data_IF_466673958906
#
_entry.id   IF_466673958906
#
_cell.length_a   1.000
_cell.length_b   1.000
_cell.length_c   1.000
_cell.angle_alpha   90.00
_cell.angle_beta   90.00
_cell.angle_gamma   90.00
#
_symmetry.space_group_name_H-M   'P 1'
#
loop_
_entity.id
_entity.type
_entity.pdbx_description
1 polymer ?
#
# COMPACT_ATOMS: atom_id res chain seq x y z
N UNK A 1 72.83 2.49 1.75
CA UNK A 1 71.74 1.11 2.35
C UNK A 1 70.46 2.32 1.66
N UNK A 2 70.11 1.74 0.46
CA UNK A 2 68.69 2.42 -0.59
C UNK A 2 67.83 1.63 -0.29
N UNK A 3 66.77 1.48 0.58
CA UNK A 3 65.93 1.18 0.86
C UNK A 3 64.61 1.53 -0.17
N UNK A 4 64.00 0.29 -1.47
CA UNK A 4 63.48 0.97 -2.72
C UNK A 4 61.85 0.57 -1.95
N UNK A 5 61.28 1.29 -2.12
CA UNK A 5 59.48 0.87 -1.40
C UNK A 5 59.52 -0.06 -2.99
N UNK A 6 58.62 -1.16 -2.64
CA UNK A 6 58.28 -1.81 -3.30
C UNK A 6 56.91 -0.89 -4.07
N UNK A 7 56.63 -0.55 -5.24
CA UNK A 7 55.70 -0.05 -6.25
C UNK A 7 54.36 -1.33 -6.43
N UNK A 8 53.56 -0.71 -5.94
CA UNK A 8 52.61 -2.28 -6.04
C UNK A 8 52.18 -1.81 -7.45
N UNK A 9 51.90 -2.57 -8.28
CA UNK A 9 51.45 -2.33 -10.13
C UNK A 9 49.93 -2.60 -9.67
N UNK A 10 49.59 -1.06 -9.63
CA UNK A 10 47.75 -1.46 -9.91
C UNK A 10 47.56 -1.73 -11.35
N UNK A 11 47.25 -2.91 -11.83
CA UNK A 11 46.66 -3.84 -12.60
C UNK A 11 45.17 -2.63 -12.98
N UNK A 12 45.54 -1.84 -13.74
CA UNK A 12 44.32 -1.26 -14.75
C UNK A 12 43.33 -2.19 -15.32
N UNK A 13 42.24 -2.12 -14.90
CA UNK A 13 41.19 -2.76 -15.64
C UNK A 13 41.08 -2.13 -16.76
N UNK A 14 40.20 -3.41 -17.79
CA UNK A 14 39.94 -2.98 -19.11
C UNK A 14 38.69 -2.02 -19.00
N UNK A 15 38.41 -1.33 -19.79
CA UNK A 15 37.32 -0.52 -19.82
C UNK A 15 36.54 -1.29 -20.18
N UNK A 16 36.31 -2.46 -20.91
CA UNK A 16 34.93 -2.73 -20.97
C UNK A 16 34.74 -3.45 -19.49
N UNK A 17 35.48 -3.72 -18.78
CA UNK A 17 35.39 -4.78 -17.41
C UNK A 17 34.34 -3.73 -16.22
N UNK A 18 35.01 -2.25 -16.36
CA UNK A 18 34.56 -1.81 -15.92
C UNK A 18 32.99 -1.13 -16.07
N UNK A 19 32.84 -0.93 -17.43
CA UNK A 19 31.54 -0.82 -18.10
C UNK A 19 30.49 -2.24 -17.63
N UNK A 20 30.85 -3.42 -17.87
CA UNK A 20 30.74 -4.75 -17.71
C UNK A 20 30.17 -4.55 -16.01
N UNK A 21 30.84 -4.52 -14.99
CA UNK A 21 30.71 -4.26 -13.77
C UNK A 21 30.10 -3.48 -12.85
N UNK A 22 29.62 -2.56 -13.88
CA UNK A 22 28.62 -1.02 -13.75
C UNK A 22 27.40 -0.92 -13.88
N UNK A 23 27.16 -2.13 -15.20
CA UNK A 23 25.77 -2.37 -15.59
C UNK A 23 25.16 -3.60 -14.57
N UNK A 24 25.96 -4.79 -14.21
CA UNK A 24 25.76 -5.70 -13.54
C UNK A 24 25.15 -4.79 -12.17
N UNK A 25 26.09 -3.69 -11.48
CA UNK A 25 25.63 -3.44 -10.14
C UNK A 25 24.39 -2.79 -10.07
N UNK A 26 24.38 -1.81 -11.36
CA UNK A 26 23.68 -1.29 -11.21
C UNK A 26 21.80 -2.19 -11.44
N UNK A 27 22.29 -3.05 -12.49
CA UNK A 27 21.09 -4.16 -12.68
C UNK A 27 20.64 -4.55 -11.19
N UNK A 28 21.54 -4.97 -10.24
CA UNK A 28 21.16 -5.76 -8.92
C UNK A 28 20.68 -4.53 -8.08
N UNK A 29 20.74 -3.08 -8.07
CA UNK A 29 20.69 -2.22 -7.37
C UNK A 29 19.02 -1.95 -7.80
N UNK A 30 19.05 -2.01 -9.27
CA UNK A 30 17.56 -1.44 -10.00
C UNK A 30 16.25 -2.70 -9.37
N UNK A 31 17.03 -4.28 -9.27
CA UNK A 31 16.47 -5.07 -9.00
C UNK A 31 15.93 -4.98 -7.44
N UNK A 32 16.65 -4.58 -6.56
CA UNK A 32 16.41 -4.73 -5.25
C UNK A 32 15.45 -3.57 -5.13
N UNK A 33 15.48 -2.15 -5.37
CA UNK A 33 14.48 -1.10 -5.41
C UNK A 33 13.25 -1.94 -5.89
N UNK A 34 13.14 -2.76 -6.86
CA UNK A 34 11.82 -2.47 -7.66
C UNK A 34 11.27 -4.30 -6.68
N UNK A 35 12.08 -4.43 -6.20
CA UNK A 35 11.05 -5.81 -5.48
C UNK A 35 11.14 -5.33 -3.69
N UNK A 36 12.00 -4.31 -3.24
CA UNK A 36 11.49 -3.96 -1.88
C UNK A 36 10.94 -2.85 -1.71
N UNK A 37 10.75 -1.83 -2.51
CA UNK A 37 11.08 -0.42 -2.03
C UNK A 37 9.57 0.34 -3.14
N UNK A 38 9.55 -0.43 -3.72
CA UNK A 38 8.32 0.40 -5.24
C UNK A 38 7.43 -0.36 -6.00
N UNK A 39 6.41 -0.73 -6.13
CA UNK A 39 5.88 -1.38 -6.94
C UNK A 39 4.57 -0.38 -7.50
N UNK A 40 4.66 -1.20 -9.03
CA UNK A 40 3.56 -0.23 -9.82
C UNK A 40 2.30 -1.11 -10.18
N UNK A 41 1.20 -0.26 -9.84
CA UNK A 41 -0.25 -1.03 -10.21
C UNK A 41 -1.18 -0.47 -10.80
N UNK A 42 -1.70 -0.87 -11.59
CA UNK A 42 -2.42 -0.78 -12.78
C UNK A 42 -4.15 -0.67 -12.04
N UNK A 43 -4.97 0.64 -11.95
CA UNK A 43 -6.25 0.35 -11.26
C UNK A 43 -7.77 -0.44 -12.11
N UNK A 44 -7.94 -1.14 -12.47
CA UNK A 44 -8.86 -2.14 -12.94
C UNK A 44 -10.09 -1.38 -12.85
N UNK A 45 -10.66 -0.86 -11.50
CA UNK A 45 -11.90 -0.96 -11.73
C UNK A 45 -12.14 0.25 -10.71
N UNK A 46 -14.04 1.52 -10.30
CA UNK A 46 -13.99 2.38 -10.31
C UNK A 46 -14.25 2.40 -8.56
N UNK A 47 -13.69 1.29 -8.06
CA UNK A 47 -14.10 1.31 -6.31
C UNK A 47 -13.87 2.48 -5.49
N UNK A 48 -12.18 2.53 -6.22
CA UNK A 48 -11.56 3.80 -5.78
C UNK A 48 -11.72 5.62 -6.33
N UNK A 49 -13.44 5.53 -7.15
CA UNK A 49 -13.12 6.96 -8.41
C UNK A 49 -13.55 7.79 -6.90
N UNK A 50 -13.24 9.02 -7.71
CA UNK A 50 -12.81 10.75 -7.08
C UNK A 50 -11.21 10.42 -6.52
N UNK A 51 -10.38 9.50 -5.57
CA UNK A 51 -9.48 9.38 -5.82
C UNK A 51 -8.73 8.58 -6.57
N UNK A 52 -9.11 7.20 -7.08
CA UNK A 52 -8.22 6.72 -8.43
C UNK A 52 -9.26 6.51 -9.45
N UNK A 53 -8.73 6.75 -10.80
CA UNK A 53 -9.97 6.23 -12.15
C UNK A 53 -9.18 4.98 -12.69
N UNK A 54 -9.74 4.18 -13.51
CA UNK A 54 -9.50 3.12 -14.50
C UNK A 54 -8.34 3.38 -14.94
N UNK A 55 -7.64 2.61 -15.01
CA UNK A 55 -5.96 2.82 -16.27
C UNK A 55 -5.21 3.91 -15.29
N UNK A 56 -5.76 4.38 -14.35
CA UNK A 56 -4.60 4.80 -13.41
C UNK A 56 -3.28 4.36 -13.30
N UNK A 57 -2.15 4.45 -12.91
CA UNK A 57 -0.97 3.58 -12.29
C UNK A 57 -0.47 4.28 -12.11
N UNK A 58 -0.35 3.62 -10.56
CA UNK A 58 0.17 4.11 -9.25
C UNK A 58 1.39 3.34 -8.80
N UNK A 59 2.29 4.16 -7.75
CA UNK A 59 3.36 3.84 -7.65
C UNK A 59 3.33 3.44 -5.48
N UNK A 60 3.32 2.21 -5.39
CA UNK A 60 3.18 1.67 -3.67
C UNK A 60 4.62 1.98 -3.22
N UNK A 61 4.98 2.47 -2.59
CA UNK A 61 5.62 1.96 -1.33
C UNK A 61 5.63 0.53 -0.39
N UNK A 62 6.04 -0.45 -0.22
CA UNK A 62 6.04 -1.35 0.59
C UNK A 62 6.95 -1.45 1.55
N UNK A 63 7.87 -0.58 1.37
CA UNK A 63 8.20 -0.68 2.63
C UNK A 63 7.38 -0.16 3.63
N UNK A 64 6.89 0.95 3.58
CA UNK A 64 6.18 1.83 4.90
C UNK A 64 5.73 0.76 5.65
N UNK A 65 5.40 -0.15 5.80
CA UNK A 65 4.70 -1.19 6.58
C UNK A 65 5.08 -2.63 6.88
N UNK A 66 6.22 -2.63 6.13
CA UNK A 66 7.18 -3.48 6.72
C UNK A 66 7.19 -4.62 5.76
N UNK A 67 8.12 -4.70 4.76
CA UNK A 67 8.38 -5.90 3.78
C UNK A 67 8.46 -6.78 3.83
N UNK A 68 7.23 -7.72 3.28
CA UNK A 68 7.77 -9.25 3.69
C UNK A 68 8.89 -9.55 2.95
N UNK A 69 9.81 -10.39 3.64
CA UNK A 69 10.77 -11.52 2.56
C UNK A 69 10.30 -12.27 1.39
N UNK A 70 10.56 -12.13 0.43
CA UNK A 70 10.15 -13.57 -0.31
C UNK A 70 10.59 -14.80 -0.06
N UNK A 71 9.84 -15.86 0.09
CA UNK A 71 9.69 -16.93 0.64
C UNK A 71 10.39 -17.09 2.08
N UNK A 72 9.89 -16.17 2.71
CA UNK A 72 9.77 -16.55 3.96
C UNK A 72 8.97 -15.76 4.62
N UNK A 73 8.32 -16.05 6.33
CA UNK A 73 7.41 -15.30 6.95
C UNK A 73 7.53 -13.94 7.30
N UNK A 74 9.42 -13.83 7.60
CA UNK A 74 9.45 -12.38 8.30
C UNK A 74 9.31 -10.96 7.53
N UNK A 75 9.01 -10.22 8.22
CA UNK A 75 8.82 -9.21 7.74
C UNK A 75 9.64 -8.12 8.63
N UNK A 76 10.60 -7.26 7.57
CA UNK A 76 11.14 -5.89 8.14
C UNK A 76 10.47 -5.17 8.91
N UNK A 77 10.81 -4.05 9.99
CA UNK A 77 10.14 -3.31 10.88
C UNK A 77 9.60 -2.38 9.66
N UNK A 78 8.34 -2.09 10.16
CA UNK A 78 7.51 -0.81 9.18
C UNK A 78 8.40 0.41 10.10
N UNK A 79 8.73 1.61 9.01
CA UNK A 79 9.08 2.55 9.00
C UNK A 79 7.81 3.53 9.78
N UNK A 80 6.27 2.71 9.88
CA UNK A 80 5.12 3.67 11.12
C UNK A 80 4.34 2.63 10.20
N UNK A 81 3.05 3.11 11.25
CA UNK A 81 1.92 2.03 11.50
C UNK A 81 1.27 2.64 10.24
N UNK A 82 -0.07 1.77 9.75
CA UNK A 82 -0.37 2.40 9.01
C UNK A 82 -1.72 3.58 10.03
N UNK A 83 -2.38 4.40 9.03
CA UNK A 83 -3.38 5.40 9.89
C UNK A 83 -4.36 5.82 8.50
N UNK A 84 -5.52 5.77 9.69
CA UNK A 84 -6.60 5.86 8.88
C UNK A 84 -6.67 7.38 7.46
N UNK A 85 -6.92 7.33 6.53
CA UNK A 85 -6.95 7.69 5.10
C UNK A 85 -5.97 7.34 4.32
N UNK A 86 -5.05 6.03 5.07
CA UNK A 86 -4.40 6.06 3.55
C UNK A 86 -4.70 4.77 2.30
N UNK A 87 -4.29 5.21 0.94
CA UNK A 87 -4.60 4.58 0.37
C UNK A 87 -3.58 3.16 0.45
N UNK A 88 -4.66 1.84 0.39
CA UNK A 88 -3.47 0.75 0.36
C UNK A 88 -3.68 -0.28 -0.32
N UNK A 89 -2.66 -0.81 -1.07
CA UNK A 89 -3.42 -2.20 -1.62
C UNK A 89 -2.51 -3.60 -0.12
N UNK A 90 -3.32 -4.10 -0.98
CA UNK A 90 -3.38 -5.57 -0.05
C UNK A 90 -3.91 -6.69 -0.75
N UNK A 91 -3.78 -8.13 -0.08
CA UNK A 91 -4.02 -8.80 -0.48
C UNK A 91 -5.42 -9.39 -0.38
N UNK A 92 -6.39 -9.49 -1.25
CA UNK A 92 -7.79 -10.13 -1.09
C UNK A 92 -7.99 -11.28 -0.19
N UNK A 93 -8.94 -11.43 1.53
CA UNK A 93 -9.16 -12.11 2.42
C UNK A 93 -9.47 -13.48 1.41
N UNK A 94 -10.62 -13.00 0.65
CA UNK A 94 -11.52 -14.75 0.50
C UNK A 94 -10.81 -14.98 -1.15
N UNK A 95 -9.86 -14.23 -1.28
CA UNK A 95 -8.84 -14.72 -3.02
C UNK A 95 -7.81 -14.49 -3.23
N UNK A 96 -6.66 -15.27 -2.31
CA UNK A 96 -5.42 -14.51 -2.10
C UNK A 96 -4.36 -14.23 -3.59
N UNK A 97 -5.44 -14.95 -4.75
CA UNK A 97 -4.78 -14.48 -6.26
C UNK A 97 -5.14 -12.98 -6.55
N UNK A 98 -6.02 -12.34 -5.70
CA UNK A 98 -6.18 -10.48 -6.47
C UNK A 98 -5.53 -9.78 -4.86
N UNK A 99 -5.30 -8.38 -5.46
CA UNK A 99 -4.82 -7.67 -4.73
C UNK A 99 -6.07 -6.50 -5.08
N UNK A 100 -6.01 -5.93 -4.21
CA UNK A 100 -7.35 -4.96 -3.76
C UNK A 100 -6.46 -3.40 -3.30
N UNK A 101 -7.50 -2.38 -3.62
CA UNK A 101 -6.93 -1.38 -3.33
C UNK A 101 -8.53 -0.32 -2.55
N UNK A 102 -7.92 -0.24 -1.55
CA UNK A 102 -9.00 0.81 -0.49
C UNK A 102 -8.34 1.55 0.47
N UNK A 103 -8.95 2.61 0.82
CA UNK A 103 -8.75 3.67 2.34
C UNK A 103 -8.97 2.63 3.39
N UNK A 104 -8.37 2.77 3.94
CA UNK A 104 -7.72 2.61 5.81
C UNK A 104 -9.15 3.83 6.17
N UNK A 105 -10.26 3.31 7.06
CA UNK A 105 -10.92 3.59 7.99
C UNK A 105 -11.03 3.41 9.40
N UNK A 106 -10.76 1.89 9.17
CA UNK A 106 -10.50 1.69 11.33
C UNK A 106 -9.17 1.31 11.23
N UNK A 107 -8.70 0.80 12.39
CA UNK A 107 -7.28 0.76 12.84
C UNK A 107 -7.96 -0.91 13.79
N UNK A 108 -7.28 -1.50 14.67
CA UNK A 108 -7.53 -2.56 15.63
C UNK A 108 -7.90 -1.34 16.95
N UNK A 109 -9.08 -2.18 17.69
CA UNK A 109 -9.35 -1.61 18.68
C UNK A 109 -10.39 -1.03 18.80
N UNK A 110 -10.39 -0.20 17.66
CA UNK A 110 -11.71 0.54 17.05
C UNK A 110 -12.96 -0.04 17.17
N UNK A 111 -13.96 0.86 17.14
CA UNK A 111 -15.53 0.37 16.55
C UNK A 111 -16.09 1.32 15.99
N UNK A 112 -16.61 0.34 14.59
CA UNK A 112 -17.04 0.73 13.37
C UNK A 112 -18.69 0.81 13.04
N UNK A 113 -19.34 1.80 13.12
CA UNK A 113 -20.73 1.79 12.35
C UNK A 113 -20.85 2.54 11.34
N UNK A 114 -21.61 2.33 10.27
CA UNK A 114 -22.48 3.47 9.43
C UNK A 114 -23.71 3.54 9.64
N UNK A 115 -24.14 5.15 9.84
CA UNK A 115 -25.60 5.29 10.25
C UNK A 115 -25.53 6.44 9.06
N UNK A 116 -27.27 6.13 8.53
CA UNK A 116 -27.53 7.28 7.21
C UNK A 116 -26.55 7.95 6.75
N UNK A 117 -25.65 6.97 5.88
CA UNK A 117 -24.34 7.29 5.24
C UNK A 117 -22.89 7.83 5.44
N UNK A 118 -23.25 8.43 6.71
CA UNK A 118 -21.77 8.89 7.93
C UNK A 118 -20.98 7.57 8.65
N UNK A 119 -19.99 7.53 8.69
CA UNK A 119 -19.12 7.16 9.19
C UNK A 119 -19.00 7.01 11.19
N UNK A 120 -19.06 6.26 11.68
CA UNK A 120 -18.90 6.27 13.51
C UNK A 120 -17.58 5.80 13.37
N UNK A 121 -16.97 6.18 14.12
CA UNK A 121 -15.47 5.55 14.52
C UNK A 121 -15.40 5.64 16.41
N UNK A 122 -15.96 4.67 17.01
CA UNK A 122 -15.68 4.79 18.56
C UNK A 122 -17.36 5.79 19.40
N UNK A 123 -18.13 5.32 18.46
CA UNK A 123 -19.37 6.35 19.00
C UNK A 123 -19.38 8.09 18.30
N UNK A 124 -18.39 8.34 17.74
CA UNK A 124 -18.11 9.98 16.97
C UNK A 124 -18.07 9.72 15.62
N UNK A 125 -18.96 10.90 14.79
CA UNK A 125 -18.84 11.03 13.54
C UNK A 125 -17.37 11.07 12.91
N UNK A 126 -17.21 10.41 11.76
CA UNK A 126 -15.70 10.41 10.93
C UNK A 126 -16.05 11.69 10.45
N UNK A 127 -15.37 13.27 11.30
CA UNK A 127 -15.25 14.28 10.49
C UNK A 127 -13.96 14.94 9.22
N UNK A 128 -13.06 13.56 9.39
CA UNK A 128 -12.35 13.61 8.58
C UNK A 128 -13.15 13.81 6.93
N UNK A 129 -12.41 15.15 5.82
CA UNK A 129 -12.79 15.17 4.55
C UNK A 129 -12.80 14.48 3.59
N UNK A 130 -11.67 13.25 3.98
CA UNK A 130 -11.83 11.82 2.91
C UNK A 130 -12.75 11.00 3.24
N UNK A 131 -13.55 11.19 4.23
CA UNK A 131 -14.35 10.29 4.32
C UNK A 131 -16.20 10.81 4.61
N UNK A 132 -15.91 12.22 5.45
CA UNK A 132 -17.09 13.01 5.80
C UNK A 132 -18.06 13.80 4.41
N UNK A 133 -17.49 14.01 3.34
CA UNK A 133 -17.64 14.41 1.76
C UNK A 133 -18.61 13.02 1.10
N UNK A 134 -18.43 11.78 1.64
CA UNK A 134 -19.06 10.28 0.95
C UNK A 134 -20.09 10.40 1.43
N UNK A 135 -20.93 9.53 0.74
CA UNK A 135 -21.96 8.72 0.97
C UNK A 135 -21.33 7.00 1.39
N UNK A 136 -21.93 6.64 2.56
CA UNK A 136 -21.54 5.14 2.57
C UNK A 136 -22.23 4.46 3.16
N UNK A 137 -23.14 3.59 1.56
CA UNK A 137 -24.43 3.03 1.87
C UNK A 137 -24.38 1.74 2.69
N UNK A 138 -25.19 1.44 3.66
CA UNK A 138 -25.34 -0.03 4.30
C UNK A 138 -25.67 -1.09 3.68
N UNK A 139 -24.19 -2.07 3.41
CA UNK A 139 -24.41 -2.72 2.10
C UNK A 139 -23.51 -4.27 2.93
N UNK A 140 -23.69 -5.74 2.32
CA UNK A 140 -22.77 -6.47 3.26
C UNK A 140 -23.23 -6.54 4.57
N UNK A 141 -22.66 -7.54 4.96
CA UNK A 141 -22.31 -8.50 6.41
C UNK A 141 -22.02 -7.67 7.58
N UNK A 142 -21.30 -6.77 7.54
CA UNK A 142 -20.37 -5.90 8.06
C UNK A 142 -20.88 -4.64 8.50
N UNK A 143 -21.92 -3.95 7.44
CA UNK A 143 -22.39 -2.92 7.53
C UNK A 143 -23.92 -2.69 7.37
N UNK A 144 -24.65 -3.48 8.48
CA UNK A 144 -25.92 -3.47 8.17
C UNK A 144 -26.29 -2.31 9.16
N UNK A 145 -27.41 -1.77 8.82
CA UNK A 145 -27.82 -0.41 10.28
C UNK A 145 -27.61 -1.42 11.33
N UNK A 146 -27.28 -0.05 12.28
CA UNK A 146 -27.50 -0.29 13.42
C UNK A 146 -25.99 -1.86 14.48
N UNK A 147 -25.59 -2.23 12.94
CA UNK A 147 -24.28 -3.04 13.33
C UNK A 147 -23.45 -2.14 13.88
N UNK A 148 -22.73 -2.33 14.85
CA UNK A 148 -21.65 -1.87 15.25
C UNK A 148 -20.69 -2.84 15.56
N UNK A 149 -19.36 -3.31 14.81
CA UNK A 149 -18.16 -3.99 14.82
C UNK A 149 -16.94 -3.49 15.59
N UNK A 150 -16.08 -4.39 15.93
CA UNK A 150 -15.27 -3.95 16.84
C UNK A 150 -13.81 -4.62 15.91
N UNK A 151 -12.93 -3.90 15.40
CA UNK A 151 -11.74 -4.59 14.52
C UNK A 151 -11.12 -5.54 15.79
N UNK A 152 -10.66 -6.44 15.09
CA UNK A 152 -9.81 -7.49 15.66
C UNK A 152 -8.38 -6.35 16.24
N UNK A 153 -7.34 -7.68 16.97
CA UNK A 153 -5.87 -7.06 16.96
C UNK A 153 -5.58 -7.32 15.80
N UNK A 154 -4.53 -6.61 15.14
CA UNK A 154 -4.23 -6.53 13.96
C UNK A 154 -4.61 -7.17 13.03
N UNK A 155 -5.52 -6.25 13.17
CA UNK A 155 -6.81 -6.35 11.19
C UNK A 155 -7.35 -5.09 11.65
N UNK A 156 -7.76 -4.30 9.83
CA UNK A 156 -8.02 -3.13 9.37
C UNK A 156 -9.05 -3.61 8.67
N UNK A 157 -9.91 -2.15 8.60
CA UNK A 157 -11.57 -1.89 7.88
C UNK A 157 -10.95 -1.20 7.00
N UNK A 158 -11.28 -1.47 5.77
CA UNK A 158 -10.92 -0.69 4.51
C UNK A 158 -12.15 -0.58 3.77
N UNK A 159 -12.48 0.93 3.76
CA UNK A 159 -13.44 1.68 2.15
C UNK A 159 -13.49 1.77 1.29
N UNK A 160 -13.95 1.88 -0.30
CA UNK A 160 -14.01 1.99 -1.24
C UNK A 160 -14.17 3.30 -1.34
N UNK A 161 -13.48 4.31 -2.07
CA UNK A 161 -14.04 5.78 -2.07
C UNK A 161 -15.13 6.34 -2.93
N UNK A 162 -15.71 5.16 -3.72
CA UNK A 162 -16.80 4.96 -4.53
C UNK A 162 -17.73 3.91 -3.86
N UNK A 163 -18.16 4.16 -2.59
CA UNK A 163 -19.54 3.45 -1.72
C UNK A 163 -20.38 2.68 -2.85
N UNK A 164 -21.19 3.41 -3.22
CA UNK A 164 -22.36 2.54 -4.54
C UNK A 164 -21.79 1.86 -5.48
N UNK A 165 -19.87 1.34 -5.36
CA UNK A 165 -20.01 0.79 -6.59
C UNK A 165 -18.29 -0.12 -6.11
N UNK A 166 -18.56 -0.02 -4.75
CA UNK A 166 -17.48 -0.75 -3.84
C UNK A 166 -17.54 -2.19 -3.63
N UNK A 167 -16.77 -3.23 -3.73
CA UNK A 167 -16.65 -4.38 -2.69
C UNK A 167 -15.42 -3.86 -1.72
N UNK A 168 -15.57 -4.41 -0.22
CA UNK A 168 -14.73 -3.55 0.74
C UNK A 168 -15.15 -4.10 2.04
N UNK A 169 -14.30 -4.09 2.68
CA UNK A 169 -14.80 -4.61 4.37
C UNK A 169 -16.27 -4.41 5.29
N UNK A 170 -17.26 -3.82 4.12
CA UNK A 170 -18.59 -4.17 4.25
C UNK A 170 -19.49 -5.37 4.26
N UNK A 171 -18.19 -6.06 3.17
CA UNK A 171 -18.98 -7.33 2.66
C UNK A 171 -17.77 -8.53 3.67
N UNK A 172 -16.69 -8.64 3.58
CA UNK A 172 -15.73 -9.20 4.09
C UNK A 172 -15.45 -9.13 5.42
N UNK A 173 -15.01 -7.87 5.93
CA UNK A 173 -14.95 -7.51 6.83
C UNK A 173 -13.11 -7.19 7.40
N UNK A 174 -12.92 -7.99 8.04
CA UNK A 174 -11.03 -7.32 8.02
C UNK A 174 -10.29 -7.56 7.54
N UNK A 175 -9.19 -7.20 7.35
CA UNK A 175 -8.31 -7.41 6.35
C UNK A 175 -6.88 -7.37 7.70
N UNK A 176 -6.31 -8.61 7.06
CA UNK A 176 -5.47 -9.05 8.58
C UNK A 176 -4.13 -7.95 7.78
N UNK A 177 -2.96 -7.70 9.32
CA UNK A 177 -1.69 -6.69 8.47
C UNK A 177 -1.04 -7.87 7.45
N UNK A 178 -0.75 -9.05 7.85
CA UNK A 178 0.25 -10.16 6.86
C UNK A 178 -0.43 -9.62 5.83
N UNK A 179 -1.77 -9.30 5.38
CA UNK A 179 -1.95 -9.27 3.49
C UNK A 179 -1.55 -8.06 3.12
N UNK A 180 -1.20 -7.32 3.70
CA UNK A 180 -1.27 -5.19 3.51
C UNK A 180 0.25 -4.94 2.52
N UNK A 181 0.03 -4.75 1.44
CA UNK A 181 1.48 -5.02 0.21
C UNK A 181 2.14 -4.10 0.55
N UNK A 182 1.20 -2.42 0.94
CA UNK A 182 1.89 -1.01 0.98
C UNK A 182 0.66 -0.23 0.69
N UNK A 183 1.74 0.80 0.61
CA UNK A 183 0.58 2.42 0.57
C UNK A 183 1.30 3.23 -0.65
N UNK A 184 -0.18 3.46 -1.48
CA UNK A 184 -0.42 3.86 -2.38
C UNK A 184 0.36 5.58 -2.47
N UNK A 185 1.02 6.12 -3.12
CA UNK A 185 1.82 7.45 -2.85
C UNK A 185 1.67 8.19 -3.95
N UNK A 186 1.58 8.04 -5.09
CA UNK A 186 1.87 8.31 -6.54
C UNK A 186 0.95 7.97 -7.67
N UNK A 187 0.39 8.22 -8.03
CA UNK A 187 -0.52 8.14 -9.88
C UNK A 187 1.00 8.88 -10.69
N UNK A 188 1.00 8.09 -11.47
CA UNK A 188 2.67 8.48 -12.63
C UNK A 188 1.83 8.44 -13.44
N UNK A 189 1.52 8.20 -13.60
CA UNK A 189 0.24 7.94 -15.48
C UNK A 189 -1.13 7.79 -15.07
N UNK A 190 -1.83 7.93 -16.04
CA UNK A 190 -1.05 8.78 -17.55
C UNK A 190 -0.34 10.57 -16.55
N UNK A 191 0.41 10.84 -17.74
CA UNK A 191 0.88 11.97 -16.84
C UNK A 191 -0.08 13.39 -17.00
N UNK A 192 -1.21 13.50 -17.62
CA UNK A 192 -2.12 14.81 -17.10
C UNK A 192 -2.66 14.24 -15.74
N UNK A 193 -2.66 13.22 -14.82
CA UNK A 193 -3.20 13.09 -13.88
C UNK A 193 -2.13 12.40 -12.78
N UNK A 194 -0.37 13.38 -13.13
CA UNK A 194 0.52 12.88 -12.02
C UNK A 194 -0.30 13.57 -10.39
N UNK A 195 -0.22 12.91 -9.45
CA UNK A 195 -0.14 13.68 -8.22
C UNK A 195 0.10 12.86 -6.98
N UNK A 196 0.01 13.29 -5.81
CA UNK A 196 0.74 12.70 -4.82
C UNK A 196 -1.12 12.00 -4.42
N UNK A 197 -1.04 10.56 -3.99
CA UNK A 197 -2.35 10.31 -3.47
C UNK A 197 -2.47 10.69 -2.15
N UNK A 198 -3.79 11.65 -1.18
CA UNK A 198 -4.25 11.19 -0.07
C UNK A 198 -5.05 10.84 0.48
#
# INVERSE_FOLDING_TARGET
>A
MSGQCPVTSVKKKSVLREWVESIIVAFVLAMIIRVFVVQAFKIPTGSMRTTLLEGDVILVNKFIYGVKIPFTDWRLPAIRQPRRGDVVVFIYPENPRKDFIKRLAATEGESVEIKNGTIYINNQPLQDPLFSQRYYYNRGDFAQEGKKIVVPKDNFFFLGDNSASSQDSRYWGFVPRKYMLGKAMLIYWPVSRIRIIK
#
